data_IF_235403060780
#
_entry.id   IF_235403060780
#
_cell.length_a   1.000
_cell.length_b   1.000
_cell.length_c   1.000
_cell.angle_alpha   90.00
_cell.angle_beta   90.00
_cell.angle_gamma   90.00
#
_symmetry.space_group_name_H-M   'P 1'
#
loop_
_entity.id
_entity.type
_entity.pdbx_description
1 polymer ?
#
# COMPACT_ATOMS: atom_id res chain seq x y z
N UNK A 1 0.06 10.61 -4.88
CA UNK A 1 -0.39 9.82 -3.57
C UNK A 1 0.22 8.63 -3.71
N UNK A 2 0.63 7.84 -2.11
CA UNK A 2 1.06 6.77 -2.46
C UNK A 2 0.56 5.72 -1.01
N UNK A 3 0.50 4.67 -1.04
CA UNK A 3 0.02 3.82 -0.40
C UNK A 3 1.05 2.59 0.12
N UNK A 4 1.08 2.53 1.05
CA UNK A 4 2.01 1.49 1.80
C UNK A 4 1.05 0.68 2.55
N UNK A 5 0.72 -0.58 2.31
CA UNK A 5 -0.33 -1.72 2.86
C UNK A 5 0.77 -2.78 3.53
N UNK A 6 0.01 -3.35 4.92
CA UNK A 6 1.17 -4.23 5.40
C UNK A 6 -0.07 -5.75 5.12
N UNK A 7 0.87 -6.45 5.42
CA UNK A 7 -0.17 -8.09 5.44
C UNK A 7 -1.31 -8.36 6.65
N UNK A 8 -2.11 -8.07 6.77
CA UNK A 8 -3.29 -8.30 7.55
C UNK A 8 -2.53 -9.29 8.47
N UNK A 9 -1.89 -9.88 8.32
CA UNK A 9 -1.23 -10.88 9.74
C UNK A 9 -0.42 -10.42 10.23
N UNK A 10 0.29 -9.49 10.23
CA UNK A 10 1.26 -8.61 10.59
C UNK A 10 0.69 -7.80 12.07
N UNK A 11 -0.64 -7.67 11.84
CA UNK A 11 -1.02 -7.04 13.43
C UNK A 11 -1.35 -8.14 14.41
N UNK A 12 -1.41 -9.57 14.29
CA UNK A 12 -1.84 -10.46 15.26
C UNK A 12 -0.57 -11.17 15.38
N UNK A 13 0.64 -11.32 14.57
CA UNK A 13 2.02 -12.49 14.25
C UNK A 13 3.00 -11.14 14.76
N UNK A 14 3.13 -9.80 14.43
CA UNK A 14 4.38 -9.59 14.36
C UNK A 14 4.63 -8.16 15.15
N UNK A 15 2.82 -7.78 16.13
CA UNK A 15 2.57 -6.90 16.56
C UNK A 15 2.02 -5.71 15.85
N UNK A 16 1.88 -5.77 14.39
CA UNK A 16 2.13 -4.37 13.66
C UNK A 16 0.66 -3.31 14.42
N UNK A 17 0.66 -2.22 15.16
CA UNK A 17 -0.36 -1.36 15.70
C UNK A 17 -0.91 -0.80 14.31
N UNK A 18 -1.85 0.02 14.61
CA UNK A 18 -2.14 1.76 13.68
C UNK A 18 -1.09 2.82 13.62
N UNK A 19 -0.63 3.15 15.38
CA UNK A 19 0.17 3.86 15.76
C UNK A 19 1.83 3.69 15.31
N UNK A 20 2.32 2.43 15.26
CA UNK A 20 3.65 1.95 14.15
C UNK A 20 3.49 1.85 13.33
N UNK A 21 2.50 1.64 12.20
CA UNK A 21 2.00 1.66 10.73
C UNK A 21 2.05 3.31 10.68
N UNK A 22 1.17 4.32 11.09
CA UNK A 22 1.65 5.63 11.00
C UNK A 22 2.71 5.95 11.23
N UNK A 23 3.66 5.96 12.06
CA UNK A 23 4.97 6.15 12.50
C UNK A 23 5.98 5.91 11.22
N UNK A 24 5.80 3.95 10.72
CA UNK A 24 6.66 4.19 9.86
C UNK A 24 6.29 5.03 8.18
N UNK A 25 5.20 5.17 8.36
CA UNK A 25 5.05 6.24 6.57
C UNK A 25 5.46 7.46 7.11
N UNK A 26 5.31 8.07 8.31
CA UNK A 26 6.07 9.45 8.36
C UNK A 26 7.22 9.31 8.70
N UNK A 27 8.18 8.52 8.86
CA UNK A 27 9.43 8.11 8.60
C UNK A 27 9.70 7.46 7.17
N UNK A 28 8.82 7.37 6.34
CA UNK A 28 9.16 7.25 4.84
C UNK A 28 9.14 8.33 4.55
N UNK A 29 8.08 8.94 4.93
CA UNK A 29 7.49 10.26 4.22
C UNK A 29 8.58 11.27 4.34
N UNK A 30 9.26 11.62 5.38
CA UNK A 30 10.22 12.38 5.80
C UNK A 30 11.65 12.45 4.82
N UNK A 31 11.90 10.86 4.86
CA UNK A 31 12.91 10.43 3.82
C UNK A 31 13.01 10.45 2.34
N UNK A 32 11.67 10.11 1.97
CA UNK A 32 11.58 10.08 0.33
C UNK A 32 10.78 11.02 -0.02
N UNK A 33 10.44 11.91 0.67
CA UNK A 33 9.53 13.29 -0.09
C UNK A 33 10.30 14.28 0.51
N UNK A 34 11.32 14.71 0.87
CA UNK A 34 11.87 15.99 1.78
C UNK A 34 11.54 17.63 0.64
N UNK A 35 10.96 18.29 1.29
CA UNK A 35 10.81 19.44 0.33
C UNK A 35 9.15 19.73 -0.14
N UNK A 36 8.38 18.54 0.04
CA UNK A 36 6.77 18.02 -0.28
C UNK A 36 6.26 18.49 1.07
N UNK A 37 5.03 19.32 1.16
CA UNK A 37 3.97 19.40 2.31
C UNK A 37 3.51 17.87 1.81
N UNK A 38 3.21 17.27 2.80
CA UNK A 38 2.82 16.04 3.11
C UNK A 38 1.13 16.27 4.08
N UNK A 39 0.55 14.92 3.86
CA UNK A 39 -0.43 14.23 5.07
C UNK A 39 -0.33 12.92 4.70
N UNK A 40 -0.34 12.68 5.70
CA UNK A 40 0.15 10.78 6.04
C UNK A 40 -1.56 10.22 7.05
N UNK A 41 -1.99 9.71 6.64
CA UNK A 41 -2.80 9.22 7.25
C UNK A 41 -3.20 7.74 7.05
N UNK A 42 -3.21 6.82 8.41
CA UNK A 42 -3.10 5.86 8.69
C UNK A 42 -4.82 5.15 8.48
N UNK A 43 -5.31 3.95 8.12
CA UNK A 43 -6.42 3.59 8.32
C UNK A 43 -6.05 1.93 8.69
N UNK A 44 -6.97 1.16 9.69
CA UNK A 44 -6.54 0.27 10.78
C UNK A 44 -7.91 -0.83 9.66
N UNK A 45 -8.66 -0.20 9.15
CA UNK A 45 -9.30 -1.43 8.00
C UNK A 45 -8.66 -1.42 6.48
N UNK A 46 -8.56 -2.08 6.22
CA UNK A 46 -8.40 -2.29 4.27
C UNK A 46 -10.06 -1.92 3.97
N UNK A 47 -9.61 -1.62 2.63
CA UNK A 47 -10.94 -1.32 2.02
C UNK A 47 -11.45 -2.69 1.52
N UNK A 48 -12.80 -2.37 2.13
CA UNK A 48 -13.84 -4.27 1.62
C UNK A 48 -13.59 -5.33 2.72
N UNK A 49 -13.31 -4.62 3.99
CA UNK A 49 -12.91 -5.21 5.20
C UNK A 49 -11.58 -6.57 4.68
N UNK A 50 -10.06 -6.09 4.27
CA UNK A 50 -9.60 -6.73 3.84
C UNK A 50 -8.54 -7.05 4.95
N UNK A 51 -8.53 -6.79 6.25
CA UNK A 51 -8.08 -6.54 7.48
C UNK A 51 -7.01 -6.04 7.48
N UNK A 52 -6.37 -5.21 6.18
CA UNK A 52 -4.92 -4.85 6.22
C UNK A 52 -4.69 -2.80 6.89
N UNK A 53 -3.71 -2.99 7.60
CA UNK A 53 -3.77 -2.19 8.29
C UNK A 53 -2.24 -1.26 6.68
N UNK A 54 -2.97 0.31 6.52
CA UNK A 54 -2.38 0.92 5.34
C UNK A 54 -2.45 2.36 5.70
N UNK A 55 -1.57 2.92 4.56
CA UNK A 55 -0.97 4.24 5.54
C UNK A 55 -0.57 4.86 3.74
N UNK A 56 -1.69 5.97 3.63
CA UNK A 56 -1.65 6.80 2.53
C UNK A 56 -1.20 8.02 2.67
N UNK A 57 0.26 8.73 1.81
CA UNK A 57 0.46 9.38 2.01
C UNK A 57 0.58 10.28 0.88
N UNK A 58 0.14 11.50 1.14
CA UNK A 58 -0.15 12.74 -0.15
C UNK A 58 0.58 14.20 0.18
N UNK A 59 1.58 13.77 -0.98
CA UNK A 59 2.17 14.69 -0.98
C UNK A 59 1.55 15.96 -2.06
N UNK A 60 1.91 17.28 -1.54
CA UNK A 60 1.87 18.24 -2.61
C UNK A 60 2.75 18.07 -3.62
N UNK A 61 2.30 17.92 -4.87
CA UNK A 61 3.10 17.55 -6.44
C UNK A 61 4.16 18.49 -6.55
N UNK A 62 3.72 19.89 -5.91
CA UNK A 62 4.95 20.55 -6.25
C UNK A 62 6.24 20.89 -5.15
N UNK A 63 7.27 20.90 -5.37
CA UNK A 63 8.02 21.37 -3.79
C UNK A 63 8.31 22.48 -3.65
N UNK A 64 8.26 22.95 -2.22
CA UNK A 64 8.09 24.02 -1.49
C UNK A 64 9.21 24.89 -1.18
N UNK A 65 10.70 24.09 -0.89
CA UNK A 65 11.75 24.67 -0.98
C UNK A 65 12.79 23.29 -2.04
N UNK A 66 14.20 24.12 -1.74
CA UNK A 66 15.04 23.07 -2.68
C UNK A 66 15.82 22.06 -1.23
N UNK A 67 16.17 20.49 -2.37
CA UNK A 67 16.52 19.91 -1.42
C UNK A 67 17.61 19.09 -2.35
N UNK A 68 18.24 18.25 -1.30
CA UNK A 68 19.75 17.48 -1.69
C UNK A 68 19.21 16.46 -2.95
N UNK A 69 19.92 16.28 -4.12
CA UNK A 69 20.09 15.69 -4.80
C UNK A 69 19.84 14.02 -4.06
N UNK A 70 18.91 13.31 -4.29
CA UNK A 70 18.68 11.82 -3.88
C UNK A 70 18.96 10.63 -4.68
N UNK A 71 18.91 9.52 -4.53
CA UNK A 71 19.46 8.14 -4.99
C UNK A 71 18.65 8.29 -6.00
N UNK A 72 17.35 8.28 -6.17
CA UNK A 72 15.95 8.21 -6.70
C UNK A 72 15.52 9.30 -7.87
N UNK A 73 16.61 10.27 -7.59
CA UNK A 73 16.13 11.85 -8.28
C UNK A 73 16.83 11.53 -9.66
N UNK A 74 16.34 11.46 -10.75
CA UNK A 74 17.60 11.44 -12.19
C UNK A 74 17.73 12.90 -12.87
N UNK A 75 17.18 14.04 -12.28
CA UNK A 75 17.60 15.46 -13.10
C UNK A 75 17.70 16.60 -11.95
N UNK A 76 18.27 18.03 -12.25
CA UNK A 76 18.52 18.87 -10.88
C UNK A 76 16.60 19.33 -10.99
N UNK A 77 15.80 18.96 -11.96
CA UNK A 77 14.49 20.17 -11.31
C UNK A 77 13.89 19.05 -10.67
N UNK A 78 14.11 17.89 -10.16
CA UNK A 78 13.93 16.86 -9.29
C UNK A 78 14.10 17.37 -7.56
N UNK A 79 15.14 18.56 -7.38
CA UNK A 79 15.61 19.12 -6.46
C UNK A 79 15.19 20.47 -6.32
N UNK A 80 14.36 20.95 -7.32
CA UNK A 80 14.03 22.41 -6.85
C UNK A 80 12.77 23.12 -6.14
N UNK A 81 12.59 23.95 -5.60
CA UNK A 81 11.71 24.55 -5.64
C UNK A 81 10.68 25.44 -6.42
N UNK A 82 9.47 24.94 -6.66
CA UNK A 82 8.26 25.35 -7.49
C UNK A 82 8.23 23.98 -8.62
N UNK A 83 9.38 22.81 -8.35
CA UNK A 83 9.26 21.63 -9.53
C UNK A 83 8.30 20.82 -9.07
N UNK A 84 7.72 19.82 -10.14
CA UNK A 84 6.69 19.42 -9.68
C UNK A 84 7.30 17.12 -9.03
N UNK A 85 6.93 17.05 -8.33
CA UNK A 85 7.34 15.66 -8.24
C UNK A 85 7.17 14.67 -9.63
N UNK A 86 8.53 13.94 -9.66
CA UNK A 86 8.60 12.74 -10.55
C UNK A 86 8.72 11.60 -10.18
N UNK A 87 7.95 10.84 -10.44
CA UNK A 87 7.49 9.31 -10.18
C UNK A 87 8.11 8.57 -11.45
N UNK A 88 9.43 8.31 -11.29
CA UNK A 88 10.01 7.79 -12.83
C UNK A 88 10.01 6.24 -12.13
N UNK A 89 10.49 4.94 -13.32
CA UNK A 89 10.32 4.03 -12.70
C UNK A 89 11.20 3.26 -12.05
N UNK A 90 12.42 4.44 -11.84
CA UNK A 90 14.06 4.23 -10.98
C UNK A 90 13.44 4.59 -9.56
N UNK A 91 12.42 6.03 -8.93
CA UNK A 91 11.95 6.20 -8.35
C UNK A 91 11.17 5.16 -7.42
N UNK A 92 10.11 4.50 -8.57
CA UNK A 92 8.93 3.52 -7.86
C UNK A 92 10.06 2.06 -7.40
N UNK A 93 11.19 1.94 -8.35
CA UNK A 93 11.88 0.74 -7.84
C UNK A 93 12.55 1.01 -6.85
N UNK A 94 13.31 1.81 -6.39
CA UNK A 94 13.87 2.85 -5.52
C UNK A 94 12.62 2.77 -4.16
N UNK A 95 11.53 3.14 -4.29
CA UNK A 95 10.33 3.28 -3.32
C UNK A 95 10.56 1.86 -2.42
N UNK A 96 10.17 0.65 -3.93
CA UNK A 96 9.76 -0.04 -3.31
C UNK A 96 10.59 -1.28 -2.66
N UNK A 97 11.90 -0.90 -2.98
CA UNK A 97 13.53 -1.52 -2.21
C UNK A 97 13.65 -0.57 -1.06
N UNK A 98 12.82 0.08 -0.56
CA UNK A 98 13.14 1.04 0.77
C UNK A 98 11.75 0.33 1.69
N UNK A 99 10.79 0.08 0.99
CA UNK A 99 9.53 -0.17 2.01
C UNK A 99 9.80 -2.04 2.33
N UNK A 100 10.34 -2.39 1.39
CA UNK A 100 10.29 -4.12 1.03
C UNK A 100 11.96 -3.46 2.65
N UNK A 101 12.83 -3.05 2.87
CA UNK A 101 13.78 -3.28 3.65
C UNK A 101 13.37 -2.70 5.13
N UNK A 102 12.53 -1.52 5.27
CA UNK A 102 11.53 -1.21 6.17
C UNK A 102 10.53 -2.10 6.42
N UNK A 103 10.16 -3.49 5.69
CA UNK A 103 9.22 -4.57 6.55
C UNK A 103 10.39 -5.36 7.22
N UNK A 104 11.05 -5.68 6.34
CA UNK A 104 12.48 -6.33 7.03
C UNK A 104 12.63 -6.39 8.32
N UNK A 105 13.18 -4.78 8.69
CA UNK A 105 13.98 -4.26 10.03
C UNK A 105 13.27 -4.39 10.95
N UNK A 106 11.59 -4.41 10.68
CA UNK A 106 10.81 -4.43 11.71
C UNK A 106 10.15 -5.53 12.01
N UNK A 107 10.76 -6.85 11.06
CA UNK A 107 9.96 -7.91 11.33
C UNK A 107 9.18 -8.53 10.79
N UNK A 108 8.07 -7.44 9.75
CA UNK A 108 7.15 -7.67 8.82
C UNK A 108 7.15 -7.95 7.65
N UNK A 109 6.01 -8.94 7.66
CA UNK A 109 5.56 -9.88 6.12
C UNK A 109 5.97 -9.30 4.91
N UNK A 110 6.81 -9.61 4.16
CA UNK A 110 7.08 -9.08 3.16
C UNK A 110 6.90 -9.66 2.29
N UNK A 111 6.52 -8.89 0.30
CA UNK A 111 6.20 -9.54 -0.90
C UNK A 111 7.68 -8.97 -1.60
N UNK A 112 7.87 -9.62 -2.43
CA UNK A 112 8.72 -9.18 -4.00
C UNK A 112 8.35 -8.35 -4.53
N UNK A 113 8.93 -6.65 -3.82
CA UNK A 113 7.30 -5.33 -5.00
C UNK A 113 7.71 -5.23 -6.80
N UNK A 114 9.05 -5.90 -6.34
CA UNK A 114 10.30 -5.60 -7.92
C UNK A 114 9.81 -6.98 -8.79
N UNK A 115 9.78 -7.69 -8.35
CA UNK A 115 9.34 -8.88 -9.19
C UNK A 115 8.08 -9.32 -9.61
N UNK A 116 7.12 -9.01 -8.42
CA UNK A 116 5.79 -9.32 -8.41
C UNK A 116 5.62 -10.58 -7.87
N UNK A 117 4.24 -10.56 -7.92
CA UNK A 117 3.86 -12.45 -7.55
C UNK A 117 3.69 -13.78 -8.28
N UNK A 118 4.51 -14.56 -7.90
CA UNK A 118 4.41 -15.68 -8.70
C UNK A 118 3.20 -16.05 -9.42
N UNK A 119 2.05 -15.63 -8.80
CA UNK A 119 1.26 -16.15 -9.63
C UNK A 119 0.60 -14.26 -9.79
N UNK A 120 0.03 -14.29 -10.97
CA UNK A 120 -0.46 -12.83 -10.85
C UNK A 120 -1.88 -13.21 -11.60
N UNK A 121 -2.81 -12.72 -10.67
CA UNK A 121 -4.39 -12.79 -10.93
C UNK A 121 -4.55 -11.20 -11.38
N UNK A 122 -5.13 -11.13 -12.66
CA UNK A 122 -5.96 -10.18 -13.37
C UNK A 122 -6.71 -9.31 -12.25
N UNK A 123 -7.01 -8.10 -12.82
CA UNK A 123 -8.18 -7.51 -12.25
C UNK A 123 -9.49 -7.96 -12.62
N UNK A 124 -9.37 -8.45 -13.68
CA UNK A 124 -10.53 -9.21 -14.51
C UNK A 124 -11.04 -10.81 -13.91
N UNK A 125 -9.69 -11.54 -13.61
CA UNK A 125 -9.98 -12.88 -12.87
C UNK A 125 -10.71 -12.48 -11.28
N UNK A 126 -9.80 -11.10 -10.60
CA UNK A 126 -10.17 -11.08 -9.21
C UNK A 126 -11.93 -10.83 -9.11
N UNK A 127 -12.13 -9.96 -10.04
CA UNK A 127 -13.42 -9.46 -10.20
C UNK A 127 -14.30 -10.72 -10.59
N UNK A 128 -14.17 -11.40 -10.87
CA UNK A 128 -14.61 -12.40 -11.39
C UNK A 128 -15.08 -13.91 -10.32
N UNK A 129 -13.77 -13.99 -9.57
CA UNK A 129 -14.38 -14.61 -8.58
C UNK A 129 -15.09 -14.05 -7.44
N UNK A 130 -14.57 -12.63 -7.12
CA UNK A 130 -15.52 -12.06 -6.13
C UNK A 130 -17.04 -12.19 -6.84
N UNK A 131 -17.48 -12.07 -7.28
CA UNK A 131 -19.09 -11.97 -8.25
C UNK A 131 -19.61 -13.33 -8.15
N UNK A 132 -18.38 -14.01 -8.47
CA UNK A 132 -19.20 -16.02 -8.15
C UNK A 132 -19.14 -15.99 -6.88
N UNK A 133 -18.30 -15.76 -6.09
CA UNK A 133 -18.79 -15.99 -4.49
C UNK A 133 -19.71 -15.19 -4.29
N UNK A 134 -20.21 -14.10 -4.69
CA UNK A 134 -21.42 -13.08 -3.99
C UNK A 134 -22.65 -13.73 -4.80
N UNK A 135 -22.90 -14.46 -6.18
CA UNK A 135 -23.74 -15.27 -6.60
C UNK A 135 -24.12 -16.39 -5.42
N UNK A 136 -23.15 -17.23 -5.17
CA UNK A 136 -23.28 -18.23 -4.62
C UNK A 136 -23.54 -18.03 -2.77
N UNK A 137 -23.17 -16.55 -2.30
CA UNK A 137 -23.73 -16.12 -1.35
C UNK A 137 -25.01 -16.03 -1.04
N UNK A 138 -25.76 -15.11 -2.12
CA UNK A 138 -26.84 -14.69 -2.20
C UNK A 138 -27.84 -16.33 -2.61
N UNK A 139 -27.73 -17.31 -3.38
CA UNK A 139 -28.53 -18.22 -3.02
C UNK A 139 -28.51 -18.94 -1.91
N UNK A 140 -26.88 -19.08 -1.30
CA UNK A 140 -26.95 -19.88 -0.26
C UNK A 140 -28.01 -19.62 1.08
N UNK A 141 -27.70 -17.57 1.32
CA UNK A 141 -28.83 -17.00 1.95
C UNK A 141 -29.97 -17.65 2.01
N UNK A 142 -30.77 -17.46 0.70
CA UNK A 142 -32.01 -17.76 0.48
C UNK A 142 -32.40 -19.57 0.28
N UNK A 143 -31.13 -20.34 0.38
CA UNK A 143 -31.50 -22.19 0.72
C UNK A 143 -31.52 -22.29 2.18
N UNK A 144 -30.95 -21.47 2.98
CA UNK A 144 -31.00 -21.81 4.65
C UNK A 144 -32.32 -20.94 4.98
N UNK A 145 -32.45 -19.45 4.36
CA UNK A 145 -34.08 -19.18 5.01
C UNK A 145 -35.01 -19.96 4.77
N UNK A 146 -34.76 -21.03 3.43
CA UNK A 146 -35.39 -22.03 3.42
C UNK A 146 -35.56 -23.55 3.61
N UNK A 147 -34.63 -23.56 4.62
CA UNK A 147 -33.71 -24.94 5.66
C UNK A 147 -33.37 -25.75 4.69
N UNK A 148 -32.65 -25.69 3.23
CA UNK A 148 -32.27 -26.36 2.77
C UNK A 148 -30.39 -26.17 2.95
N UNK A 149 -30.27 -27.21 2.65
CA UNK A 149 -28.20 -27.31 3.02
C UNK A 149 -27.77 -26.33 1.69
N UNK A 150 -26.97 -26.06 2.11
CA UNK A 150 -26.48 -24.75 1.07
C UNK A 150 -25.04 -25.41 0.00
N UNK A 151 -24.96 -24.64 -0.89
CA UNK A 151 -23.93 -25.12 -2.27
C UNK A 151 -22.73 -24.91 -1.66
N UNK A 152 -21.78 -26.18 -2.14
CA UNK A 152 -20.17 -26.04 -1.99
C UNK A 152 -19.51 -24.97 -2.77
#
# INVERSE_FOLDING_TARGET
HYIISFDPRDGTDNGLTTDRAQELGEQFCKAHFPGHQALICTHPDGHNHSGNIHVHIVINSLRIYEVPLLPYMDRPADTREGCKHRCTNAAMEYFKSEVMEMCHREGLYQIDLLNGSKERITEREYWAAKKGQLALDKENAAREAAGQPTKP
#
